data_IF_567896048069
#
_entry.id   IF_567896048069
#
_cell.length_a   1.000
_cell.length_b   1.000
_cell.length_c   1.000
_cell.angle_alpha   90.00
_cell.angle_beta   90.00
_cell.angle_gamma   90.00
#
_symmetry.space_group_name_H-M   'P 1'
#
loop_
_entity.id
_entity.type
_entity.pdbx_description
1 polymer ?
#
# COMPACT_ATOMS: atom_id res chain seq x y z
N UNK A 1 1.06 -2.60 -1.45
CA UNK A 1 1.36 -4.20 -1.90
C UNK A 1 1.31 -5.23 -3.36
N UNK A 2 1.77 -6.13 -3.39
CA UNK A 2 2.10 -6.93 -4.39
C UNK A 2 0.87 -7.70 -5.34
N UNK A 3 0.04 -7.80 -4.37
CA UNK A 3 -1.46 -8.36 -5.59
C UNK A 3 -1.69 -7.85 -6.52
N UNK A 4 -2.29 -8.83 -7.09
CA UNK A 4 -2.45 -8.20 -9.14
C UNK A 4 -3.41 -7.50 -9.47
N UNK A 5 -4.34 -7.25 -8.59
CA UNK A 5 -5.59 -6.13 -8.89
C UNK A 5 -4.70 -5.08 -8.19
N UNK A 6 -3.37 -4.64 -7.80
CA UNK A 6 -3.03 -3.43 -7.28
C UNK A 6 -1.80 -2.69 -8.14
N UNK A 7 -1.19 -4.18 -9.01
CA UNK A 7 0.34 -3.84 -9.29
C UNK A 7 0.17 -3.73 -11.20
N UNK A 8 -1.06 -4.12 -11.43
CA UNK A 8 -1.65 -4.69 -13.25
C UNK A 8 -1.38 -3.10 -14.02
N UNK A 9 -1.31 -2.04 -13.38
CA UNK A 9 -1.19 -0.92 -13.99
C UNK A 9 0.71 -0.86 -13.76
N UNK A 10 1.29 -1.45 -13.47
CA UNK A 10 2.41 -0.81 -13.09
C UNK A 10 3.42 -0.35 -14.10
N UNK A 11 3.46 -1.34 -15.04
CA UNK A 11 4.16 -1.35 -16.52
C UNK A 11 3.98 0.27 -17.31
N UNK A 12 2.62 0.51 -17.25
CA UNK A 12 1.87 1.61 -17.86
C UNK A 12 2.72 3.15 -17.20
N UNK A 13 2.54 2.87 -15.84
CA UNK A 13 3.11 3.87 -15.23
C UNK A 13 4.61 4.35 -15.22
N UNK A 14 5.40 3.24 -15.27
CA UNK A 14 6.83 2.97 -15.62
C UNK A 14 7.21 3.86 -17.13
N UNK A 15 6.31 3.11 -17.97
CA UNK A 15 6.37 3.99 -19.36
C UNK A 15 6.11 5.63 -19.42
N UNK A 16 5.78 6.44 -18.60
CA UNK A 16 5.13 7.52 -18.54
C UNK A 16 6.70 8.16 -17.52
N UNK A 17 7.41 7.88 -16.65
CA UNK A 17 8.56 8.22 -16.27
C UNK A 17 8.14 8.45 -14.69
N UNK A 18 6.94 7.39 -14.07
CA UNK A 18 6.66 7.24 -12.79
C UNK A 18 7.47 6.38 -11.95
N UNK A 19 8.03 7.42 -10.83
CA UNK A 19 8.73 6.55 -9.59
C UNK A 19 7.55 5.54 -8.73
N UNK A 20 7.85 4.58 -8.82
CA UNK A 20 6.92 3.15 -7.91
C UNK A 20 7.94 3.91 -6.36
N UNK A 21 6.75 3.52 -5.50
CA UNK A 21 7.19 3.62 -4.43
C UNK A 21 6.05 2.54 -3.62
N UNK A 22 7.44 1.63 -3.06
CA UNK A 22 6.79 0.13 -2.49
C UNK A 22 7.36 -0.13 -1.48
N UNK A 23 7.06 -1.56 -0.45
CA UNK A 23 8.40 -2.07 0.56
C UNK A 23 9.49 -2.54 0.01
N UNK A 24 10.38 -2.35 0.69
CA UNK A 24 12.01 -2.71 0.44
C UNK A 24 11.56 -4.22 0.00
N UNK A 25 10.90 -5.10 0.80
CA UNK A 25 10.79 -7.15 0.31
C UNK A 25 10.24 -7.35 -1.16
N UNK A 26 9.43 -5.99 -1.79
CA UNK A 26 9.01 -6.10 -3.08
C UNK A 26 9.87 -5.79 -4.19
N UNK A 27 11.23 -5.27 -3.74
CA UNK A 27 11.87 -4.24 -4.35
C UNK A 27 12.59 -5.40 -5.98
N UNK A 28 12.94 -6.45 -5.63
CA UNK A 28 13.40 -7.40 -6.78
C UNK A 28 12.19 -8.00 -7.18
N UNK A 29 11.09 -8.49 -6.64
CA UNK A 29 9.56 -8.49 -7.49
C UNK A 29 9.23 -7.61 -8.50
N UNK A 30 9.35 -6.49 -8.22
CA UNK A 30 9.08 -4.93 -9.12
C UNK A 30 9.74 -4.82 -9.73
N UNK A 31 11.61 -4.95 -9.69
CA UNK A 31 12.65 -5.28 -10.66
C UNK A 31 12.53 -6.58 -11.62
N UNK A 32 11.98 -7.36 -11.34
CA UNK A 32 11.40 -8.72 -12.41
C UNK A 32 10.58 -8.24 -12.82
N UNK A 33 9.50 -7.63 -12.49
CA UNK A 33 8.18 -7.66 -13.52
C UNK A 33 8.74 -6.17 -13.90
N UNK A 34 9.31 -5.43 -13.93
CA UNK A 34 9.41 -4.48 -14.60
C UNK A 34 10.61 -4.44 -16.07
N UNK A 35 11.62 -5.36 -15.66
CA UNK A 35 13.03 -5.67 -16.56
C UNK A 35 12.47 -7.43 -17.12
N UNK A 36 11.01 -8.02 -16.71
CA UNK A 36 11.14 -8.77 -17.81
C UNK A 36 10.24 -8.19 -18.85
N UNK A 37 10.74 -9.09 -19.91
CA UNK A 37 10.99 -8.99 -21.56
C UNK A 37 9.34 -9.01 -21.85
N UNK A 38 8.14 -8.87 -21.08
CA UNK A 38 6.86 -8.71 -21.55
C UNK A 38 6.40 -10.14 -21.54
N UNK A 39 5.27 -10.59 -21.82
CA UNK A 39 4.75 -11.37 -22.50
C UNK A 39 5.34 -11.28 -24.35
N UNK A 40 5.92 -11.89 -24.88
CA UNK A 40 5.64 -12.29 -26.25
C UNK A 40 4.43 -12.44 -26.96
N UNK A 41 3.83 -11.01 -26.92
CA UNK A 41 2.80 -11.07 -27.47
C UNK A 41 2.59 -10.37 -28.80
N UNK A 42 1.45 -10.67 -29.41
CA UNK A 42 1.43 -9.75 -30.90
C UNK A 42 1.10 -8.31 -30.24
N UNK A 43 0.73 -8.07 -29.27
CA UNK A 43 0.06 -6.63 -28.99
C UNK A 43 1.01 -6.50 -27.31
N UNK A 44 2.25 -5.71 -28.01
CA UNK A 44 3.46 -5.60 -26.65
C UNK A 44 2.17 -4.16 -25.85
N UNK A 45 2.77 -4.35 -24.58
CA UNK A 45 2.52 -2.97 -23.68
C UNK A 45 3.11 -1.78 -23.95
N UNK A 46 2.92 -0.74 -23.19
CA UNK A 46 3.15 0.58 -23.84
C UNK A 46 4.88 0.60 -23.61
N UNK A 47 4.96 -0.10 -22.40
CA UNK A 47 6.80 -0.09 -22.05
C UNK A 47 7.57 -0.70 -22.78
N UNK A 48 7.15 -1.88 -23.79
CA UNK A 48 8.00 -2.45 -24.35
C UNK A 48 8.04 -1.97 -25.94
N UNK A 49 6.81 -1.40 -26.30
CA UNK A 49 6.42 -0.57 -27.35
C UNK A 49 7.30 0.57 -27.24
N UNK A 50 7.32 1.61 -26.71
CA UNK A 50 7.97 2.77 -26.34
C UNK A 50 9.09 3.15 -25.95
N UNK A 51 9.34 2.19 -25.23
CA UNK A 51 10.66 2.18 -24.56
C UNK A 51 11.75 0.77 -24.22
N UNK A 52 12.23 0.30 -25.37
CA UNK A 52 12.62 -0.95 -25.75
C UNK A 52 14.30 -0.81 -25.09
N UNK A 53 14.53 0.30 -24.92
CA UNK A 53 15.89 0.78 -24.96
C UNK A 53 15.98 0.71 -23.43
N UNK A 54 14.79 0.78 -22.70
CA UNK A 54 14.55 0.73 -20.97
C UNK A 54 14.92 -0.67 -20.41
N UNK A 55 15.12 -1.82 -21.56
CA UNK A 55 15.65 -3.02 -21.04
C UNK A 55 17.32 -3.36 -21.40
N UNK A 56 17.82 -2.12 -22.35
CA UNK A 56 19.03 -2.66 -22.56
C UNK A 56 20.16 -1.96 -21.62
N UNK A 57 19.27 -0.65 -21.39
CA UNK A 57 20.22 0.47 -20.51
C UNK A 57 20.82 0.10 -19.50
N UNK A 58 19.93 -1.15 -18.68
CA UNK A 58 20.08 -1.34 -16.81
C UNK A 58 19.81 -0.61 -16.14
N UNK A 59 19.02 0.84 -16.91
CA UNK A 59 18.94 2.15 -15.70
C UNK A 59 18.64 1.52 -14.61
N UNK A 60 18.59 1.98 -13.71
CA UNK A 60 18.12 1.90 -11.97
C UNK A 60 16.65 2.21 -12.43
N UNK A 61 15.99 1.46 -11.84
CA UNK A 61 14.44 1.44 -12.31
C UNK A 61 14.13 2.47 -11.29
N UNK A 62 13.61 3.67 -11.63
CA UNK A 62 12.88 4.39 -10.31
C UNK A 62 11.62 3.99 -9.06
N UNK A 63 12.32 3.26 -8.53
CA UNK A 63 11.84 2.61 -7.40
C UNK A 63 12.61 2.84 -6.08
N UNK A 64 11.52 3.34 -5.32
CA UNK A 64 12.01 4.35 -3.88
C UNK A 64 11.63 3.30 -3.14
N UNK A 65 11.88 2.61 -1.86
CA UNK A 65 11.67 1.74 -0.92
C UNK A 65 11.04 2.72 0.32
N UNK A 66 9.84 2.26 1.03
CA UNK A 66 9.92 2.05 2.45
C UNK A 66 10.29 0.88 2.64
N UNK A 67 11.11 1.09 3.79
CA UNK A 67 12.12 -0.05 5.03
C UNK A 67 10.64 -0.39 6.07
N UNK A 68 10.65 -2.08 5.65
CA UNK A 68 10.26 -2.59 7.24
C UNK A 68 10.94 -2.97 8.10
N UNK A 69 11.83 -2.03 8.43
CA UNK A 69 12.15 -2.01 9.62
C UNK A 69 11.73 -2.53 11.38
N UNK A 70 11.80 -3.75 11.25
CA UNK A 70 10.72 -4.45 12.65
C UNK A 70 10.81 -3.86 13.72
N UNK A 71 11.18 -2.54 13.98
CA UNK A 71 10.96 -1.76 14.98
C UNK A 71 10.84 -0.14 14.63
N UNK A 72 10.79 0.10 13.55
CA UNK A 72 10.87 1.31 12.94
C UNK A 72 9.34 1.86 12.45
N UNK A 73 9.50 3.28 12.56
CA UNK A 73 8.37 4.14 12.26
C UNK A 73 9.14 4.53 10.55
N UNK A 74 9.05 3.47 9.94
CA UNK A 74 9.40 3.80 8.46
C UNK A 74 8.90 4.53 7.83
N UNK A 75 8.90 5.73 7.88
CA UNK A 75 8.31 6.09 6.53
C UNK A 75 8.69 6.95 4.89
N UNK A 76 8.31 6.91 4.18
CA UNK A 76 8.57 7.70 2.88
C UNK A 76 7.72 8.99 2.77
N UNK A 77 8.31 10.35 2.56
CA UNK A 77 6.89 11.59 2.67
C UNK A 77 7.65 11.70 1.61
N UNK A 78 6.58 12.20 1.03
CA UNK A 78 6.60 13.06 -1.17
C UNK A 78 5.93 14.32 0.01
N UNK A 79 6.51 15.34 -0.85
CA UNK A 79 6.07 16.46 -1.05
C UNK A 79 6.13 17.70 -2.13
N UNK A 80 4.88 18.74 -2.35
CA UNK A 80 5.57 19.71 -2.94
C UNK A 80 5.83 20.92 -2.61
N UNK A 81 5.96 20.90 -1.24
CA UNK A 81 6.00 21.67 -0.38
C UNK A 81 4.82 22.85 0.21
N UNK A 82 3.93 22.14 -0.28
CA UNK A 82 2.25 22.61 0.11
C UNK A 82 1.25 21.77 1.01
N UNK A 83 1.55 20.22 0.15
CA UNK A 83 1.04 19.07 0.85
C UNK A 83 1.91 18.22 1.44
N UNK A 84 1.58 17.15 1.83
CA UNK A 84 2.34 16.15 2.79
C UNK A 84 1.68 14.65 2.24
N UNK A 85 2.46 13.36 1.63
CA UNK A 85 2.20 12.66 1.77
C UNK A 85 2.90 11.78 2.36
N UNK A 86 2.51 11.03 3.16
CA UNK A 86 3.14 10.12 4.15
C UNK A 86 2.57 8.43 3.95
N UNK A 87 3.83 7.80 3.72
CA UNK A 87 3.69 6.42 3.20
C UNK A 87 4.34 5.52 4.02
N UNK A 88 3.20 4.82 5.04
CA UNK A 88 3.83 3.98 6.37
C UNK A 88 3.59 2.22 5.29
N UNK A 89 4.88 1.73 6.55
CA UNK A 89 4.39 0.24 6.22
C UNK A 89 3.85 -0.42 7.39
N UNK A 90 2.68 -1.34 6.98
CA UNK A 90 1.35 -1.66 8.17
C UNK A 90 2.42 -2.72 8.43
N UNK A 91 2.71 -2.87 9.82
CA UNK A 91 3.24 -3.69 10.44
C UNK A 91 2.60 -4.79 11.03
N UNK A 92 2.39 -5.94 11.01
CA UNK A 92 2.32 -7.06 11.69
C UNK A 92 2.42 -6.49 13.27
N UNK A 93 1.13 -7.01 13.92
CA UNK A 93 0.80 -6.89 15.19
C UNK A 93 0.96 -7.89 16.24
N UNK A 94 0.61 -8.89 15.35
CA UNK A 94 0.73 -10.65 15.69
C UNK A 94 2.12 -11.02 16.05
N UNK A 95 3.10 -10.43 15.66
CA UNK A 95 4.39 -10.68 15.59
C UNK A 95 4.76 -10.58 17.38
N UNK A 96 4.06 -8.63 17.91
CA UNK A 96 4.39 -8.45 19.20
C UNK A 96 3.48 -9.35 19.91
N UNK A 97 2.24 -9.61 19.97
CA UNK A 97 1.46 -10.50 21.02
C UNK A 97 2.23 -12.04 20.86
N UNK A 98 3.11 -12.34 20.22
CA UNK A 98 3.47 -13.59 19.97
C UNK A 98 2.62 -15.07 20.11
N UNK A 99 1.40 -14.18 19.76
CA UNK A 99 0.13 -15.30 18.86
C UNK A 99 0.52 -16.13 17.61
N UNK A 100 1.36 -16.98 17.62
CA UNK A 100 1.16 -17.66 16.06
C UNK A 100 0.22 -17.89 15.60
N UNK A 101 -0.95 -17.83 16.24
CA UNK A 101 -2.55 -18.76 15.57
C UNK A 101 -2.78 -17.44 14.51
N UNK A 102 -2.41 -16.05 14.81
CA UNK A 102 -2.94 -15.18 14.10
C UNK A 102 -2.19 -14.82 12.87
N UNK A 103 -0.95 -15.37 12.77
CA UNK A 103 -0.27 -15.08 11.65
C UNK A 103 -0.94 -15.30 10.90
N UNK A 104 -1.85 -15.94 10.60
CA UNK A 104 -2.39 -16.12 8.66
C UNK A 104 -3.94 -15.22 8.39
N UNK A 105 -3.70 -13.37 9.80
CA UNK A 105 -4.25 -13.15 9.83
C UNK A 105 -4.13 -11.39 8.77
N UNK A 106 -2.68 -10.96 8.55
CA UNK A 106 -3.04 -9.98 7.64
C UNK A 106 -2.76 -10.04 6.29
N UNK A 107 -3.32 -9.18 5.40
CA UNK A 107 -3.57 -9.55 3.72
C UNK A 107 -2.17 -9.79 3.12
N UNK A 108 -1.29 -9.06 3.21
CA UNK A 108 0.45 -9.17 3.31
C UNK A 108 1.36 -8.54 4.01
N UNK A 109 2.55 -9.21 4.14
CA UNK A 109 3.32 -8.51 4.86
C UNK A 109 4.06 -7.22 4.24
N UNK A 110 3.55 -7.39 3.17
CA UNK A 110 4.38 -5.81 2.41
C UNK A 110 3.35 -4.89 2.01
N UNK A 111 2.24 -4.62 3.28
CA UNK A 111 1.20 -3.82 2.78
C UNK A 111 2.14 -1.92 3.36
N UNK A 112 2.13 -1.11 2.51
CA UNK A 112 1.75 0.00 2.82
C UNK A 112 0.32 0.72 2.92
N UNK A 113 0.16 1.77 3.80
CA UNK A 113 -0.86 2.60 3.55
C UNK A 113 -0.18 3.95 3.29
N UNK A 114 -0.96 4.94 2.86
CA UNK A 114 -1.19 6.36 2.79
C UNK A 114 -1.92 7.64 3.44
N UNK A 115 -0.95 8.09 4.24
CA UNK A 115 -1.47 9.45 4.81
C UNK A 115 -1.26 10.77 4.39
N UNK A 116 -2.26 11.63 3.80
CA UNK A 116 -2.55 12.99 3.94
C UNK A 116 -2.86 13.78 5.50
N UNK A 117 -1.90 14.34 6.26
CA UNK A 117 -2.37 14.82 7.54
C UNK A 117 -3.06 16.02 7.27
N UNK A 118 -2.71 16.94 6.37
CA UNK A 118 -3.43 17.98 6.33
C UNK A 118 -5.22 17.77 5.40
N UNK A 119 -5.22 16.96 5.02
CA UNK A 119 -6.92 16.24 4.80
C UNK A 119 -7.36 15.62 5.53
N UNK A 120 -6.70 14.84 6.91
CA UNK A 120 -7.29 13.44 7.36
C UNK A 120 -7.44 12.33 6.64
N UNK A 121 -6.99 11.79 5.43
CA UNK A 121 -7.45 10.96 4.69
C UNK A 121 -6.20 9.71 4.64
N UNK A 122 -6.53 8.98 5.06
CA UNK A 122 -5.99 7.73 4.88
C UNK A 122 -6.27 6.46 4.11
N UNK A 123 -5.60 6.45 2.80
CA UNK A 123 -5.22 5.05 2.21
C UNK A 123 -4.57 4.19 2.73
N UNK A 124 -5.76 3.00 2.79
CA UNK A 124 -5.70 1.59 3.53
C UNK A 124 -5.69 0.24 2.48
N UNK A 125 -5.87 0.62 1.17
CA UNK A 125 -5.47 -0.84 0.40
C UNK A 125 -6.89 -1.63 1.08
N UNK A 126 -6.28 -2.81 1.23
CA UNK A 126 -8.16 -3.84 1.53
C UNK A 126 -7.70 -4.32 2.99
N UNK A 127 -7.19 -3.29 3.90
CA UNK A 127 -7.43 -3.67 5.41
C UNK A 127 -8.83 -3.32 5.89
N UNK A 128 -9.69 -2.32 5.58
CA UNK A 128 -10.94 -1.54 5.70
C UNK A 128 -11.60 -1.15 4.53
N UNK A 129 -12.55 -1.85 4.07
CA UNK A 129 -12.98 -1.26 3.03
C UNK A 129 -14.85 -1.18 4.04
N UNK A 130 -14.84 0.48 4.12
CA UNK A 130 -15.95 0.99 4.76
C UNK A 130 -17.90 0.81 4.08
N UNK A 131 -18.49 0.05 4.93
CA UNK A 131 -19.98 -0.71 4.32
C UNK A 131 -20.88 0.55 4.37
N UNK A 132 -21.52 0.96 3.24
CA UNK A 132 -22.88 1.65 3.29
C UNK A 132 -23.85 0.93 4.13
N UNK A 133 -24.23 -0.40 4.44
CA UNK A 133 -25.04 -0.82 5.28
C UNK A 133 -24.90 -0.09 6.81
N UNK A 134 -26.32 -0.48 7.17
CA UNK A 134 -26.96 0.27 8.50
C UNK A 134 -25.87 -0.60 9.76
N UNK A 135 -25.64 -2.48 9.05
CA UNK A 135 -25.30 -3.30 9.42
C UNK A 135 -24.12 -2.57 10.09
N UNK A 136 -23.42 -2.56 11.31
CA UNK A 136 -21.65 -2.84 11.56
C UNK A 136 -21.02 -4.31 10.91
N UNK A 137 -19.89 -4.67 10.13
CA UNK A 137 -19.47 -5.72 9.87
C UNK A 137 -18.38 -6.54 11.38
N UNK A 138 -18.50 -6.94 10.85
CA UNK A 138 -17.48 -8.46 12.06
C UNK A 138 -16.03 -7.86 11.49
N UNK A 139 -15.49 -7.44 13.18
CA UNK A 139 -13.90 -7.01 13.40
C UNK A 139 -13.56 -7.75 12.43
N UNK A 140 -12.52 -8.14 11.38
CA UNK A 140 -11.56 -8.89 11.39
C UNK A 140 -10.05 -8.57 11.57
N UNK A 141 -9.05 -9.25 11.34
CA UNK A 141 -7.72 -9.09 12.06
C UNK A 141 -7.37 -7.87 10.89
N UNK A 142 -7.40 -8.11 9.74
CA UNK A 142 -7.17 -6.53 8.54
C UNK A 142 -7.35 -4.98 9.98
N UNK A 143 -8.53 -5.28 10.10
CA UNK A 143 -9.15 -4.07 10.70
C UNK A 143 -8.49 -3.81 12.26
N UNK A 144 -7.91 -5.00 12.74
CA UNK A 144 -7.59 -4.65 14.34
C UNK A 144 -6.10 -4.68 13.49
N UNK A 145 -5.20 -4.91 12.81
CA UNK A 145 -4.14 -4.21 12.09
C UNK A 145 -4.12 -3.07 11.65
N UNK A 146 -5.14 -2.61 11.18
CA UNK A 146 -5.04 -1.21 10.64
C UNK A 146 -5.15 -0.45 11.84
N UNK A 147 -6.11 -0.47 12.86
CA UNK A 147 -6.25 0.17 13.96
C UNK A 147 -5.42 0.64 15.04
N UNK A 148 -4.55 -0.50 15.36
CA UNK A 148 -3.13 -0.62 15.62
C UNK A 148 -2.68 0.34 15.49
N UNK A 149 -2.10 -0.01 13.60
CA UNK A 149 -0.70 0.98 13.36
C UNK A 149 -1.35 2.31 13.28
N UNK A 150 -2.70 2.47 13.44
CA UNK A 150 -3.03 4.14 13.38
C UNK A 150 -2.79 4.52 14.32
N UNK A 151 -3.19 3.38 15.90
CA UNK A 151 -2.39 4.17 17.10
C UNK A 151 -1.20 4.38 17.66
N UNK A 152 -0.56 3.31 17.26
CA UNK A 152 1.16 3.12 17.18
C UNK A 152 1.57 4.58 16.42
N UNK A 153 1.25 4.62 15.35
CA UNK A 153 2.12 5.82 14.30
C UNK A 153 0.82 7.34 14.97
N UNK A 154 0.27 7.40 15.56
CA UNK A 154 -0.29 8.37 16.02
C UNK A 154 -1.18 8.78 14.62
N UNK A 155 -1.63 8.57 14.36
CA UNK A 155 -2.21 9.33 12.64
C UNK A 155 -3.54 9.28 13.50
N UNK A 156 -4.17 10.91 12.75
CA UNK A 156 -5.85 11.40 12.97
C UNK A 156 -6.57 11.32 11.66
N UNK A 157 -6.68 10.35 11.25
CA UNK A 157 -7.56 10.48 10.00
C UNK A 157 -9.20 10.56 10.74
N UNK A 158 -9.82 11.41 9.32
CA UNK A 158 -11.07 11.56 9.57
C UNK A 158 -11.77 10.71 8.72
N UNK A 159 -10.68 10.35 7.15
CA UNK A 159 -11.53 9.80 6.19
C UNK A 159 -10.56 8.55 5.46
N UNK A 160 -11.36 7.71 5.58
CA UNK A 160 -10.67 6.02 5.30
C UNK A 160 -11.10 5.40 3.68
N UNK A 161 -10.24 5.68 2.55
CA UNK A 161 -9.97 5.68 1.18
C UNK A 161 -9.64 4.38 0.80
N UNK A 162 -10.20 3.08 0.78
CA UNK A 162 -10.10 2.01 0.45
C UNK A 162 -9.59 2.03 -1.18
N UNK A 163 -8.89 0.83 -1.78
CA UNK A 163 -8.95 0.29 -3.19
C UNK A 163 -9.93 -0.28 -3.65
N UNK A 164 -10.97 -0.47 -2.60
CA UNK A 164 -12.02 -1.56 -3.22
C UNK A 164 -13.27 -0.66 -2.10
N UNK A 165 -14.44 -0.05 -2.79
CA UNK A 165 -15.60 0.06 -2.52
C UNK A 165 -15.21 1.98 -2.41
N UNK A 166 -16.31 2.41 -1.30
CA UNK A 166 -16.63 3.85 -1.13
C UNK A 166 -15.66 4.35 -0.05
N UNK A 167 -14.97 5.70 -0.11
CA UNK A 167 -14.76 6.70 0.99
C UNK A 167 -15.53 6.20 2.41
N UNK A 168 -14.90 6.14 3.86
CA UNK A 168 -15.84 6.51 4.59
C UNK A 168 -14.97 7.05 5.73
N UNK A 169 -16.27 7.30 6.63
CA UNK A 169 -15.47 8.40 8.05
C UNK A 169 -14.71 7.34 8.84
N UNK A 170 -13.35 7.84 9.66
CA UNK A 170 -12.97 7.44 11.03
C UNK A 170 -14.17 6.97 12.40
N UNK A 171 -14.72 7.66 12.14
CA UNK A 171 -15.80 7.55 12.97
C UNK A 171 -16.78 6.35 13.25
N UNK A 172 -17.09 5.56 12.26
CA UNK A 172 -18.20 4.72 11.54
C UNK A 172 -16.75 3.50 11.50
N UNK A 173 -15.72 3.21 11.53
CA UNK A 173 -14.62 2.58 11.37
C UNK A 173 -14.13 2.41 12.97
N UNK A 174 -14.15 3.23 13.87
CA UNK A 174 -14.09 3.12 15.13
C UNK A 174 -15.30 1.90 15.78
N UNK A 175 -16.53 2.69 15.84
CA UNK A 175 -17.55 1.72 15.69
C UNK A 175 -17.77 1.00 16.00
N UNK A 176 -17.01 0.24 14.80
CA UNK A 176 -16.94 -1.56 14.79
C UNK A 176 -16.18 -2.03 15.66
N UNK A 177 -15.43 -1.38 16.61
CA UNK A 177 -14.26 -1.60 18.02
C UNK A 177 -15.68 -1.54 19.10
N UNK A 178 -16.50 -0.82 18.48
CA UNK A 178 -17.56 0.01 20.50
C UNK A 178 -17.02 1.06 21.01
N UNK A 179 -16.20 2.02 20.39
CA UNK A 179 -15.37 2.96 20.61
C UNK A 179 -16.13 3.82 20.15
#
# INVERSE_FOLDING_TARGET
HHHFDHVGGLRTYLSQGTTIVTHDSNKEYYLDILFHPGPRTLNPDRLAKYNPMYWISRRPAPIETVSGEARGTGKYVITDGVKILEIYHVQDMNYELGDQSLRYGHHSEDMLMAYLPQDGILFNADLYTPTQSSALPKVTISMVTLNENIKKLKLSPVTHAPSHGQPGSHAQFLSIFGD
#
